data_IF_191035318160
#
_entry.id   IF_191035318160
#
_cell.length_a   1.000
_cell.length_b   1.000
_cell.length_c   1.000
_cell.angle_alpha   90.00
_cell.angle_beta   90.00
_cell.angle_gamma   90.00
#
_symmetry.space_group_name_H-M   'P 1'
#
loop_
_entity.id
_entity.type
_entity.pdbx_description
1 polymer ?
#
# COMPACT_ATOMS: atom_id res chain seq x y z
N UNK A 1 15.69 -5.46 20.50
CA UNK A 1 14.55 -6.52 19.85
C UNK A 1 14.41 -6.67 18.70
N UNK A 2 13.31 -5.37 18.39
CA UNK A 2 12.50 -5.42 17.00
C UNK A 2 12.83 -5.17 15.80
N UNK A 3 14.29 -4.83 15.87
CA UNK A 3 15.06 -4.94 14.11
C UNK A 3 15.30 -6.70 13.48
N UNK A 4 15.89 -6.81 14.76
CA UNK A 4 15.96 -8.55 14.54
C UNK A 4 14.76 -9.29 14.03
N UNK A 5 13.25 -9.08 14.53
CA UNK A 5 12.18 -9.57 14.12
C UNK A 5 11.71 -9.26 12.55
N UNK A 6 11.91 -7.57 12.12
CA UNK A 6 11.81 -6.81 10.69
C UNK A 6 13.02 -7.66 9.87
N UNK A 7 14.09 -8.38 10.30
CA UNK A 7 14.95 -9.18 9.03
C UNK A 7 14.00 -10.90 8.77
N UNK A 8 13.53 -10.85 9.49
CA UNK A 8 13.22 -12.64 9.81
C UNK A 8 11.92 -12.24 8.67
N UNK A 9 11.31 -11.44 9.47
CA UNK A 9 10.00 -10.95 8.53
C UNK A 9 9.84 -10.17 7.09
N UNK A 10 10.78 -9.50 6.95
CA UNK A 10 11.23 -9.03 5.56
C UNK A 10 10.50 -10.08 4.43
N UNK A 11 11.54 -11.46 4.12
CA UNK A 11 10.90 -12.17 3.15
C UNK A 11 9.69 -12.69 3.36
N UNK A 12 8.43 -12.73 4.44
CA UNK A 12 7.43 -13.25 4.55
C UNK A 12 6.62 -11.65 3.86
N UNK A 13 6.63 -10.77 4.41
CA UNK A 13 5.93 -9.50 3.46
C UNK A 13 6.25 -9.50 1.84
N UNK A 14 7.09 -10.08 1.46
CA UNK A 14 7.22 -10.52 -0.39
C UNK A 14 5.74 -11.41 -1.12
N UNK A 15 4.83 -11.75 0.33
CA UNK A 15 4.45 -12.73 -0.60
C UNK A 15 2.90 -12.14 -0.68
N UNK A 16 2.36 -10.85 0.66
CA UNK A 16 1.12 -10.02 0.27
C UNK A 16 1.69 -9.26 -1.10
N UNK A 17 3.12 -8.51 -0.77
CA UNK A 17 3.36 -7.79 -2.47
C UNK A 17 2.96 -8.63 -3.44
N UNK A 18 3.57 -9.93 -4.19
CA UNK A 18 2.86 -10.51 -4.98
C UNK A 18 1.32 -10.32 -5.28
N UNK A 19 0.96 -10.69 -4.03
CA UNK A 19 -0.57 -10.49 -3.85
C UNK A 19 -1.38 -9.57 -4.50
N UNK A 20 -0.30 -8.40 -3.92
CA UNK A 20 -1.17 -7.23 -4.49
C UNK A 20 -0.63 -6.76 -6.41
N UNK A 21 0.49 -7.32 -6.35
CA UNK A 21 0.98 -6.77 -7.89
C UNK A 21 0.18 -7.86 -8.96
N UNK A 22 -0.38 -9.11 -8.77
CA UNK A 22 -1.23 -9.81 -9.29
C UNK A 22 -2.64 -8.89 -9.33
N UNK A 23 -3.64 -8.84 -8.17
CA UNK A 23 -4.85 -8.45 -7.87
C UNK A 23 -5.09 -7.28 -9.12
N UNK A 24 -4.22 -6.03 -9.54
CA UNK A 24 -4.89 -5.79 -10.69
C UNK A 24 -4.84 -6.41 -12.17
N UNK A 25 -3.90 -7.09 -12.27
CA UNK A 25 -4.24 -8.36 -13.83
C UNK A 25 -5.66 -9.04 -13.47
N UNK A 26 -5.73 -9.78 -12.28
CA UNK A 26 -7.18 -10.56 -11.82
C UNK A 26 -8.43 -9.46 -12.26
N UNK A 27 -8.21 -8.52 -11.76
CA UNK A 27 -9.37 -7.56 -11.78
C UNK A 27 -9.40 -7.02 -13.03
N UNK A 28 -8.79 -6.95 -13.97
CA UNK A 28 -8.59 -6.45 -15.48
C UNK A 28 -9.56 -7.63 -16.29
N UNK A 29 -8.80 -9.16 -15.98
CA UNK A 29 -9.32 -10.12 -16.56
C UNK A 29 -10.44 -10.48 -16.05
N UNK A 30 -11.29 -10.23 -14.80
CA UNK A 30 -12.12 -10.80 -14.10
C UNK A 30 -13.57 -9.40 -14.57
N UNK A 31 -13.09 -8.65 -15.28
CA UNK A 31 -14.02 -7.26 -15.48
C UNK A 31 -14.88 -7.08 -14.49
N UNK A 32 -14.82 -7.60 -13.25
CA UNK A 32 -15.53 -7.11 -11.82
C UNK A 32 -14.68 -5.84 -11.08
N UNK A 33 -15.14 -4.82 -11.18
CA UNK A 33 -14.94 -3.97 -10.64
C UNK A 33 -14.72 -4.66 -8.76
N UNK A 34 -13.93 -4.57 -8.53
CA UNK A 34 -13.46 -4.65 -7.14
C UNK A 34 -14.19 -4.20 -6.28
N UNK A 35 -14.42 -2.91 -6.49
CA UNK A 35 -14.70 -1.24 -5.67
C UNK A 35 -15.98 -0.87 -6.41
N UNK A 36 -17.25 -1.54 -5.95
CA UNK A 36 -18.25 -0.36 -6.43
C UNK A 36 -18.31 0.88 -5.52
N UNK A 37 -18.68 2.07 -6.67
CA UNK A 37 -18.82 3.25 -6.03
C UNK A 37 -18.30 4.29 -5.23
N UNK A 38 -16.76 4.29 -5.50
CA UNK A 38 -16.24 5.10 -4.00
C UNK A 38 -16.75 5.96 -3.05
N UNK A 39 -17.47 6.03 -1.81
CA UNK A 39 -18.03 6.20 -0.88
C UNK A 39 -17.16 7.55 -1.04
N UNK A 40 -17.89 8.54 -0.53
CA UNK A 40 -17.09 9.87 -0.10
C UNK A 40 -16.15 10.18 0.80
N UNK A 41 -16.33 9.10 2.03
CA UNK A 41 -15.53 8.83 3.04
C UNK A 41 -14.26 8.09 2.34
N UNK A 42 -13.85 6.78 1.80
CA UNK A 42 -13.53 5.35 1.28
C UNK A 42 -12.27 6.91 -0.12
N UNK A 43 -12.87 7.61 -0.79
CA UNK A 43 -11.60 8.44 -1.18
C UNK A 43 -10.87 10.08 -0.12
N UNK A 44 -11.69 10.18 0.68
CA UNK A 44 -10.71 11.41 1.76
C UNK A 44 -9.50 10.54 2.04
N UNK A 45 -10.39 9.33 2.84
CA UNK A 45 -8.86 8.55 3.80
C UNK A 45 -7.94 8.22 2.67
N UNK A 46 -8.38 7.62 1.65
CA UNK A 46 -6.88 7.29 0.43
C UNK A 46 -6.19 8.40 0.38
N UNK A 47 -6.67 9.90 -0.03
CA UNK A 47 -5.97 11.43 -0.25
C UNK A 47 -5.35 11.34 0.81
N UNK A 48 -5.92 11.34 2.08
CA UNK A 48 -5.22 11.76 3.45
C UNK A 48 -3.84 10.71 3.66
N UNK A 49 -3.74 9.30 2.79
CA UNK A 49 -2.79 8.60 3.41
C UNK A 49 -1.75 8.94 2.61
N UNK A 50 -2.24 9.18 1.07
CA UNK A 50 -1.33 9.57 -0.04
C UNK A 50 -0.46 11.12 0.40
N UNK A 51 -0.92 11.76 1.05
CA UNK A 51 -0.67 13.28 1.14
C UNK A 51 0.96 12.54 2.63
N UNK A 52 0.50 11.88 3.78
CA UNK A 52 0.84 11.41 4.66
C UNK A 52 2.39 10.83 4.55
N UNK A 53 2.39 9.72 3.19
CA UNK A 53 3.74 8.98 2.47
C UNK A 53 4.16 10.48 2.09
N UNK A 54 4.01 11.18 1.23
CA UNK A 54 4.82 12.33 0.44
C UNK A 54 4.93 12.84 1.31
N UNK A 55 5.00 13.51 2.86
CA UNK A 55 4.97 14.46 3.93
C UNK A 55 6.29 14.00 4.35
N UNK A 56 5.65 12.40 4.62
CA UNK A 56 7.20 11.40 5.47
C UNK A 56 8.23 11.44 4.50
N UNK A 57 8.16 11.20 3.52
CA UNK A 57 9.20 10.95 2.36
C UNK A 57 9.96 12.48 2.44
N UNK A 58 9.31 13.26 1.91
CA UNK A 58 10.09 14.39 2.25
C UNK A 58 11.15 14.62 3.33
N UNK A 59 10.25 14.56 4.58
CA UNK A 59 11.17 14.89 5.82
C UNK A 59 12.23 13.63 5.92
N UNK A 60 11.82 12.75 5.88
CA UNK A 60 12.88 11.42 5.74
C UNK A 60 14.39 12.09 5.00
N UNK A 61 13.93 12.47 3.82
CA UNK A 61 15.11 12.74 2.39
C UNK A 61 15.68 14.34 3.30
N UNK A 62 15.26 14.75 3.73
CA UNK A 62 15.34 16.41 4.26
C UNK A 62 16.46 16.03 5.66
N UNK A 63 16.24 14.99 6.14
CA UNK A 63 17.54 14.50 7.58
C UNK A 63 17.75 13.78 7.37
N UNK A 64 18.11 13.15 6.50
CA UNK A 64 18.94 11.57 6.18
C UNK A 64 20.54 12.26 5.80
#
# INVERSE_FOLDING_TARGET
RIAYINTIVYPLTSIPLLAYCVLPAVCLLTNKFIIPEISNFASMWFILLFISIFATGILELRWS
#
